data_IF_404418899868
#
_entry.id   IF_404418899868
#
_cell.length_a   1.000
_cell.length_b   1.000
_cell.length_c   1.000
_cell.angle_alpha   90.00
_cell.angle_beta   90.00
_cell.angle_gamma   90.00
#
_symmetry.space_group_name_H-M   'P 1'
#
loop_
_entity.id
_entity.type
_entity.pdbx_description
1 polymer ?
#
# COMPACT_ATOMS: atom_id res chain seq x y z
N UNK A 1 -1.32 -9.49 -14.61
CA UNK A 1 -2.13 -8.27 -13.77
C UNK A 1 -0.35 -7.61 -13.75
N UNK A 2 -0.14 -6.85 -14.42
CA UNK A 2 1.35 -5.70 -14.24
C UNK A 2 0.48 -4.61 -13.33
N UNK A 3 1.12 -4.67 -12.13
CA UNK A 3 0.98 -3.66 -10.80
C UNK A 3 1.39 -1.92 -11.54
N UNK A 4 1.10 -1.15 -10.78
CA UNK A 4 1.62 0.46 -11.14
C UNK A 4 2.93 0.32 -10.45
N UNK A 5 3.92 1.16 -11.21
CA UNK A 5 5.30 1.46 -10.73
C UNK A 5 5.43 2.13 -9.52
N UNK A 6 4.25 2.78 -8.72
CA UNK A 6 4.23 3.40 -8.01
C UNK A 6 2.75 3.63 -7.42
N UNK A 7 2.51 3.63 -5.91
CA UNK A 7 1.41 4.02 -5.25
C UNK A 7 1.03 5.05 -4.18
N UNK A 8 0.10 5.89 -4.72
CA UNK A 8 -0.17 6.85 -4.12
C UNK A 8 -1.45 6.57 -2.80
N UNK A 9 -0.82 6.56 -2.06
CA UNK A 9 -1.79 6.83 -0.25
C UNK A 9 -2.96 7.86 -0.36
N UNK A 10 -3.45 7.64 0.23
CA UNK A 10 -4.68 8.73 0.57
C UNK A 10 -4.84 8.65 1.97
N UNK A 11 -4.11 8.16 3.00
CA UNK A 11 -4.59 8.32 3.82
C UNK A 11 -3.85 9.84 4.82
N UNK A 12 -4.82 9.87 5.88
CA UNK A 12 -4.51 11.30 6.93
C UNK A 12 -4.47 12.50 5.87
N UNK A 13 -5.70 12.37 4.98
CA UNK A 13 -5.74 13.95 3.86
C UNK A 13 -6.99 14.15 4.28
N UNK A 14 -8.34 13.58 5.31
CA UNK A 14 -9.62 14.14 5.39
C UNK A 14 -10.45 14.45 4.15
N UNK A 15 -10.86 15.58 4.06
CA UNK A 15 -11.40 16.52 3.37
C UNK A 15 -10.45 16.89 1.83
N UNK A 16 -9.10 16.80 1.66
CA UNK A 16 -8.48 17.03 0.83
C UNK A 16 -8.17 15.85 -0.07
N UNK A 17 -8.67 14.85 0.14
CA UNK A 17 -8.63 13.41 -0.26
C UNK A 17 -9.12 13.61 -1.83
N UNK A 18 -10.08 14.26 -1.93
CA UNK A 18 -10.17 14.25 -3.45
C UNK A 18 -9.51 15.45 -4.39
N UNK A 19 -9.31 16.07 -4.10
CA UNK A 19 -8.29 17.11 -4.64
C UNK A 19 -7.02 16.68 -5.03
N UNK A 20 -6.60 15.89 -3.54
CA UNK A 20 -5.08 15.55 -4.00
C UNK A 20 -4.98 13.91 -4.66
N UNK A 21 -5.98 13.17 -4.64
CA UNK A 21 -6.41 12.17 -5.69
C UNK A 21 -6.61 12.37 -6.96
N UNK A 22 -7.05 13.49 -7.10
CA UNK A 22 -7.09 13.83 -8.93
C UNK A 22 -5.61 14.42 -9.40
N UNK A 23 -4.85 15.49 -8.05
CA UNK A 23 -3.71 16.18 -8.69
C UNK A 23 -2.16 14.76 -8.43
N UNK A 24 -3.00 13.64 -7.95
CA UNK A 24 -1.84 12.58 -8.35
C UNK A 24 -1.76 11.79 -9.63
N UNK A 25 -3.46 11.79 -9.96
CA UNK A 25 -3.60 11.09 -11.34
C UNK A 25 -3.27 11.69 -12.58
N UNK A 26 -3.55 13.33 -12.23
CA UNK A 26 -2.92 14.31 -13.45
C UNK A 26 -1.45 14.58 -12.86
N UNK A 27 -0.99 14.05 -11.89
CA UNK A 27 0.83 13.91 -11.83
C UNK A 27 1.66 12.73 -12.81
N UNK A 28 0.29 11.80 -12.90
CA UNK A 28 0.57 10.38 -13.78
C UNK A 28 0.55 9.08 -13.13
N UNK A 29 0.23 9.46 -11.49
CA UNK A 29 0.28 7.82 -10.46
C UNK A 29 -1.40 7.52 -11.77
N UNK A 30 -1.20 6.33 -11.50
CA UNK A 30 -2.40 5.01 -11.99
C UNK A 30 -2.32 3.89 -10.60
N UNK A 31 -1.75 3.98 -9.57
CA UNK A 31 -2.22 2.77 -8.57
C UNK A 31 -2.78 3.97 -7.25
N UNK A 32 -3.77 3.78 -7.08
CA UNK A 32 -4.36 4.38 -5.67
C UNK A 32 -4.21 3.78 -4.60
N UNK A 33 -4.14 3.96 -3.47
CA UNK A 33 -3.96 2.63 -1.98
C UNK A 33 -4.65 3.59 -1.39
N UNK A 34 -6.22 3.05 -0.64
CA UNK A 34 -7.06 3.62 0.15
C UNK A 34 -7.24 2.36 1.35
N UNK A 35 -8.21 2.99 2.13
CA UNK A 35 -8.77 1.87 2.92
C UNK A 35 -10.43 2.29 3.34
N UNK A 36 -11.32 1.24 3.70
CA UNK A 36 -12.60 1.56 4.49
C UNK A 36 -12.45 1.60 5.92
N UNK A 37 -11.67 2.76 6.47
CA UNK A 37 -11.44 3.18 7.98
C UNK A 37 -11.31 4.59 7.69
N UNK A 38 -12.52 5.15 8.31
CA UNK A 38 -12.67 6.52 8.39
C UNK A 38 -11.79 7.52 9.58
N UNK A 39 -11.64 6.66 10.19
CA UNK A 39 -10.10 7.26 11.20
C UNK A 39 -9.17 8.11 10.73
N UNK A 40 -8.08 7.29 9.56
CA UNK A 40 -7.67 7.88 8.50
C UNK A 40 -7.03 7.66 7.16
N UNK A 41 -8.91 7.59 6.87
CA UNK A 41 -8.61 7.24 5.27
C UNK A 41 -10.67 8.45 4.79
N UNK A 42 -10.36 8.79 3.47
CA UNK A 42 -11.47 8.91 3.45
C UNK A 42 -11.95 8.76 1.89
N UNK A 43 -12.30 7.78 2.00
CA UNK A 43 -12.54 6.69 1.10
C UNK A 43 -13.08 6.80 0.13
N UNK A 44 -14.77 7.90 0.06
CA UNK A 44 -15.63 7.91 -0.75
C UNK A 44 -14.81 9.66 -1.52
N UNK A 45 -13.95 10.47 -1.17
CA UNK A 45 -13.25 11.26 -1.90
C UNK A 45 -12.24 11.22 -2.60
N UNK A 46 -11.70 9.78 -2.83
CA UNK A 46 -11.29 8.93 -3.86
C UNK A 46 -11.96 8.95 -5.01
N UNK A 47 -13.17 8.19 -4.77
CA UNK A 47 -14.47 7.70 -5.67
C UNK A 47 -14.88 8.92 -6.41
N UNK A 48 -15.41 10.22 -5.85
CA UNK A 48 -15.73 11.48 -6.09
C UNK A 48 -14.82 12.37 -7.39
N UNK A 49 -13.02 11.93 -6.41
CA UNK A 49 -12.11 12.10 -7.86
C UNK A 49 -12.18 11.55 -9.06
N UNK A 50 -12.33 10.32 -8.59
CA UNK A 50 -12.05 9.22 -9.93
C UNK A 50 -13.06 9.30 -10.75
N UNK A 51 -14.60 9.91 -10.37
CA UNK A 51 -15.56 9.97 -11.27
C UNK A 51 -15.88 11.44 -12.29
N UNK A 52 -15.03 12.26 -11.39
CA UNK A 52 -15.03 13.76 -12.06
C UNK A 52 -13.71 13.11 -13.73
N UNK A 53 -12.69 12.65 -12.95
CA UNK A 53 -11.63 11.69 -13.81
C UNK A 53 -11.94 11.59 -15.05
N UNK A 54 -13.13 10.38 -15.02
CA UNK A 54 -13.71 9.53 -15.64
C UNK A 54 -14.75 10.46 -16.29
N UNK A 55 -15.10 10.82 -15.84
CA UNK A 55 -16.25 11.65 -16.98
C UNK A 55 -15.64 12.49 -17.61
N UNK A 56 -14.62 13.36 -17.26
CA UNK A 56 -13.64 14.59 -18.17
C UNK A 56 -12.92 13.26 -19.41
N UNK A 57 -13.03 11.79 -19.28
CA UNK A 57 -11.89 11.21 -19.92
C UNK A 57 -10.89 11.28 -19.88
N UNK A 58 -10.38 11.47 -18.67
CA UNK A 58 -8.76 11.76 -18.62
C UNK A 58 -8.18 10.35 -17.75
N UNK A 59 -9.09 9.34 -17.51
CA UNK A 59 -8.83 8.74 -17.37
C UNK A 59 -9.86 7.40 -17.47
N UNK A 60 -9.71 6.27 -17.74
CA UNK A 60 -10.77 5.59 -17.10
C UNK A 60 -10.70 4.51 -16.25
N UNK A 61 -11.53 3.46 -15.89
CA UNK A 61 -11.60 2.75 -14.62
C UNK A 61 -10.46 1.61 -14.90
N UNK A 62 -9.72 1.34 -16.26
CA UNK A 62 -9.24 0.20 -16.68
C UNK A 62 -7.71 0.66 -16.44
N UNK A 63 -7.36 2.09 -16.37
CA UNK A 63 -6.18 2.07 -16.30
C UNK A 63 -5.50 2.73 -14.78
N UNK A 64 -6.48 2.33 -14.45
CA UNK A 64 -5.89 2.22 -12.73
C UNK A 64 -6.04 1.06 -11.17
N UNK A 65 -5.38 1.39 -10.93
CA UNK A 65 -4.87 0.35 -9.71
C UNK A 65 -5.58 0.67 -8.78
N UNK A 66 -6.70 0.40 -8.27
CA UNK A 66 -7.48 0.78 -7.15
C UNK A 66 -7.15 -0.74 -5.84
N UNK A 67 -6.52 -0.03 -4.63
CA UNK A 67 -6.07 -0.65 -3.61
C UNK A 67 -7.20 -0.26 -2.39
N UNK A 68 -8.03 -1.32 -2.06
CA UNK A 68 -8.18 -0.71 -0.71
C UNK A 68 -8.49 -1.79 0.41
N UNK A 69 -9.19 -1.62 1.35
CA UNK A 69 -8.98 -2.63 2.81
C UNK A 69 -9.76 -2.59 3.60
N UNK A 70 -9.78 -4.19 4.31
CA UNK A 70 -10.75 -4.15 5.27
C UNK A 70 -10.12 -3.87 6.62
N UNK A 71 -10.42 -3.41 7.61
CA UNK A 71 -9.98 -3.23 9.02
C UNK A 71 -10.92 -3.63 10.18
N UNK A 72 -10.27 -4.12 11.01
CA UNK A 72 -11.05 -4.96 12.27
C UNK A 72 -11.60 -3.56 12.98
N UNK A 73 -12.45 -4.11 13.84
CA UNK A 73 -13.14 -2.68 14.86
C UNK A 73 -11.88 -2.09 15.70
N UNK A 74 -11.15 -3.11 16.26
CA UNK A 74 -10.31 -2.19 17.30
C UNK A 74 -9.27 -1.28 16.17
N UNK A 75 -9.41 -1.57 15.07
CA UNK A 75 -8.46 -0.21 13.72
C UNK A 75 -9.30 0.89 13.67
N UNK A 76 -10.86 0.73 13.50
CA UNK A 76 -12.10 1.99 13.63
C UNK A 76 -12.44 2.76 14.45
N UNK A 77 -12.99 3.50 14.11
CA UNK A 77 -13.76 4.51 15.03
C UNK A 77 -14.78 4.26 15.15
N UNK A 78 -15.78 5.07 15.51
CA UNK A 78 -17.38 4.99 16.12
C UNK A 78 -18.13 4.89 14.42
N UNK A 79 -17.56 5.22 13.20
CA UNK A 79 -17.83 4.82 11.95
C UNK A 79 -17.34 3.66 11.36
N UNK A 80 -17.94 2.54 12.06
CA UNK A 80 -18.05 1.26 11.08
C UNK A 80 -18.50 1.56 9.96
N UNK A 81 -17.86 0.63 8.87
CA UNK A 81 -18.93 -0.17 7.76
C UNK A 81 -19.15 -1.10 7.70
N UNK A 82 -19.83 -1.94 8.20
CA UNK A 82 -20.21 -3.12 9.27
C UNK A 82 -21.04 -3.45 10.09
N UNK A 83 -21.51 -3.85 10.80
CA UNK A 83 -22.32 -4.28 11.78
C UNK A 83 -21.46 -5.59 12.76
N UNK A 84 -20.55 -4.72 13.71
CA UNK A 84 -19.70 -5.33 15.06
C UNK A 84 -20.22 -6.21 15.61
N UNK A 85 -21.50 -6.47 15.50
CA UNK A 85 -22.35 -7.99 15.93
C UNK A 85 -22.13 -8.80 15.76
N UNK A 86 -22.17 -8.83 13.48
CA UNK A 86 -21.77 -9.24 12.55
C UNK A 86 -20.74 -11.07 12.93
N UNK A 87 -20.93 -11.72 12.39
CA UNK A 87 -19.85 -12.02 12.08
C UNK A 87 -18.57 -12.05 10.98
N UNK A 88 -17.76 -12.36 11.18
CA UNK A 88 -16.46 -12.13 10.31
C UNK A 88 -16.62 -12.06 8.82
N UNK A 89 -16.95 -13.24 8.09
CA UNK A 89 -17.06 -13.44 6.66
C UNK A 89 -18.53 -11.85 6.49
N UNK A 90 -19.23 -11.83 7.21
CA UNK A 90 -20.38 -10.58 7.43
C UNK A 90 -19.98 -9.50 7.02
N UNK A 91 -18.79 -9.17 8.18
CA UNK A 91 -18.23 -7.87 8.51
C UNK A 91 -17.38 -7.49 6.96
N UNK A 92 -16.33 -9.02 6.69
CA UNK A 92 -15.77 -8.65 5.23
C UNK A 92 -17.19 -8.14 4.11
N UNK A 93 -18.01 -8.50 3.91
CA UNK A 93 -18.55 -8.50 2.84
C UNK A 93 -19.25 -7.23 2.78
N UNK A 94 -19.66 -7.17 4.35
CA UNK A 94 -20.26 -5.32 4.15
C UNK A 94 -19.43 -4.29 3.77
N UNK A 95 -18.54 -4.25 4.43
CA UNK A 95 -16.99 -3.62 4.63
C UNK A 95 -16.64 -3.70 2.95
N UNK A 96 -16.43 -4.28 2.45
CA UNK A 96 -16.37 -4.41 1.01
C UNK A 96 -17.31 -3.64 0.05
N UNK A 97 -18.40 -4.07 0.75
CA UNK A 97 -19.63 -3.35 -0.64
C UNK A 97 -19.81 -2.09 -0.25
N UNK A 98 -19.18 -1.49 1.25
CA UNK A 98 -19.10 0.21 1.62
C UNK A 98 -17.98 0.33 0.21
N UNK A 99 -17.30 0.03 0.53
CA UNK A 99 -15.87 0.17 -0.29
C UNK A 99 -16.10 0.33 -1.86
N UNK A 100 -17.02 -0.78 -2.91
CA UNK A 100 -17.95 -0.35 -3.66
C UNK A 100 -18.22 1.03 -4.04
N UNK A 101 -19.40 1.10 -3.29
CA UNK A 101 -19.84 2.34 -2.91
C UNK A 101 -19.16 3.47 -3.32
N UNK A 102 -18.55 3.87 -2.02
CA UNK A 102 -17.57 4.65 -2.14
C UNK A 102 -16.90 5.22 -3.26
N UNK A 103 -15.77 4.08 -3.96
CA UNK A 103 -15.12 4.28 -4.78
C UNK A 103 -15.55 3.97 -6.54
N UNK A 104 -17.14 3.96 -6.70
CA UNK A 104 -17.83 3.88 -7.52
C UNK A 104 -17.47 3.15 -8.43
N UNK A 105 -17.78 2.11 -8.17
CA UNK A 105 -16.79 0.20 -8.86
C UNK A 105 -17.36 -0.59 -8.70
N UNK A 106 -17.72 -1.44 -9.27
CA UNK A 106 -18.24 -2.57 -9.02
C UNK A 106 -16.75 -3.41 -9.04
N UNK A 107 -15.48 -3.47 -8.84
CA UNK A 107 -14.59 -4.20 -8.55
C UNK A 107 -13.18 -3.50 -8.11
N UNK A 108 -12.44 -3.72 -7.10
CA UNK A 108 -10.97 -3.47 -6.79
C UNK A 108 -10.19 -4.37 -7.39
N UNK A 109 -8.78 -3.60 -7.76
CA UNK A 109 -7.80 -4.21 -8.29
C UNK A 109 -6.94 -5.46 -7.47
N UNK A 110 -7.32 -4.63 -5.94
CA UNK A 110 -6.47 -5.29 -4.75
C UNK A 110 -7.27 -5.49 -3.68
N UNK A 111 -7.56 -5.96 -2.37
CA UNK A 111 -8.55 -6.12 -1.17
C UNK A 111 -7.17 -6.36 -0.91
N UNK A 112 -6.97 -5.79 0.77
CA UNK A 112 -5.94 -5.99 1.43
C UNK A 112 -6.38 -5.96 2.86
N UNK A 113 -6.39 -7.38 3.63
CA UNK A 113 -6.63 -7.52 5.33
C UNK A 113 -5.46 -5.93 6.02
N UNK A 114 -5.98 -5.25 6.43
CA UNK A 114 -5.07 -4.11 7.02
C UNK A 114 -4.07 -4.48 8.11
N UNK A 115 -4.11 -5.57 8.77
CA UNK A 115 -3.37 -6.23 9.38
C UNK A 115 -4.37 -7.28 10.38
N UNK A 116 -3.38 -8.21 11.08
CA UNK A 116 -4.17 -9.07 11.50
C UNK A 116 -4.65 -8.68 13.15
N UNK A 117 -5.46 -9.66 13.35
CA UNK A 117 -6.20 -9.19 14.60
C UNK A 117 -5.28 -9.28 16.01
N UNK A 118 -4.39 -9.89 15.97
CA UNK A 118 -2.91 -10.66 17.05
C UNK A 118 -1.45 -9.77 16.28
N UNK A 119 -1.01 -9.59 17.48
CA UNK A 119 0.38 -9.09 17.42
C UNK A 119 1.25 -10.24 17.12
N UNK A 120 1.01 -11.70 17.25
CA UNK A 120 1.93 -12.77 17.31
C UNK A 120 0.69 -14.25 16.61
N UNK A 121 1.44 -14.87 15.79
CA UNK A 121 0.74 -15.24 15.17
C UNK A 121 -0.65 -15.29 14.44
N UNK A 122 -1.47 -16.11 13.94
CA UNK A 122 -3.26 -15.74 13.30
C UNK A 122 -3.77 -16.62 13.78
N UNK A 123 -5.02 -15.85 14.56
CA UNK A 123 -6.13 -16.09 14.87
C UNK A 123 -6.79 -16.86 14.07
N UNK A 124 -8.19 -17.33 15.00
CA UNK A 124 -9.33 -17.68 13.92
C UNK A 124 -9.98 -17.01 13.06
N UNK A 125 -10.26 -15.74 13.89
CA UNK A 125 -10.62 -14.34 12.90
C UNK A 125 -9.72 -14.03 11.73
N UNK A 126 -8.36 -14.20 11.71
CA UNK A 126 -8.01 -13.61 10.64
C UNK A 126 -7.92 -14.98 9.65
N UNK A 127 -7.95 -15.98 10.14
CA UNK A 127 -8.46 -16.88 8.78
C UNK A 127 -10.10 -17.28 8.26
N UNK A 128 -10.68 -16.68 9.65
CA UNK A 128 -12.53 -16.08 8.92
C UNK A 128 -12.19 -15.34 7.93
N UNK A 129 -11.59 -14.18 7.87
CA UNK A 129 -11.42 -13.33 7.05
C UNK A 129 -10.69 -13.70 6.28
N UNK A 130 -9.61 -14.06 6.01
CA UNK A 130 -9.06 -14.03 5.04
C UNK A 130 -9.27 -15.55 3.76
N UNK A 131 -10.23 -16.16 4.68
CA UNK A 131 -11.73 -16.92 3.18
C UNK A 131 -12.36 -16.19 2.77
N UNK A 132 -13.17 -14.85 3.93
CA UNK A 132 -13.83 -14.53 3.14
C UNK A 132 -13.67 -13.57 2.24
N UNK A 133 -12.06 -12.83 2.04
CA UNK A 133 -11.23 -12.42 1.18
C UNK A 133 -11.02 -13.17 0.27
N UNK A 134 -10.62 -14.66 0.05
CA UNK A 134 -10.56 -15.26 -0.91
C UNK A 134 -11.92 -15.58 -1.34
N UNK A 135 -12.84 -15.45 -0.97
CA UNK A 135 -14.78 -15.73 -1.37
C UNK A 135 -14.77 -14.56 -2.40
N UNK A 136 -14.53 -13.49 -2.22
CA UNK A 136 -14.14 -12.26 -2.91
C UNK A 136 -13.61 -12.49 -4.48
N UNK A 137 -12.56 -12.84 -4.44
CA UNK A 137 -11.42 -13.27 -4.98
C UNK A 137 -11.88 -13.98 -6.08
N UNK A 138 -12.62 -15.47 -5.75
CA UNK A 138 -13.29 -15.99 -6.65
C UNK A 138 -14.53 -15.20 -7.53
N UNK A 139 -15.13 -14.90 -6.73
CA UNK A 139 -16.07 -13.82 -7.21
C UNK A 139 -15.77 -12.87 -8.14
N UNK A 140 -14.60 -12.51 -8.56
CA UNK A 140 -14.05 -11.57 -9.11
C UNK A 140 -14.07 -10.27 -8.51
N UNK A 141 -14.72 -9.85 -7.29
CA UNK A 141 -14.99 -8.64 -6.92
C UNK A 141 -13.61 -8.19 -6.58
N UNK A 142 -12.65 -8.68 -5.66
CA UNK A 142 -11.50 -8.24 -5.93
C UNK A 142 -10.33 -8.89 -6.63
N UNK A 143 -9.77 -8.56 -7.21
CA UNK A 143 -8.67 -9.46 -8.43
C UNK A 143 -7.85 -10.07 -8.16
N UNK A 144 -7.47 -9.46 -6.56
CA UNK A 144 -6.42 -9.76 -5.78
C UNK A 144 -6.38 -9.28 -4.54
N UNK A 145 -6.07 -10.57 -3.65
CA UNK A 145 -6.02 -10.19 -1.96
C UNK A 145 -4.35 -9.91 -1.64
N UNK A 146 -4.28 -9.21 -0.32
CA UNK A 146 -3.22 -8.91 -0.16
C UNK A 146 -3.35 -8.71 1.81
N UNK A 147 -2.09 -8.32 2.43
CA UNK A 147 -2.12 -8.54 4.29
C UNK A 147 -1.13 -7.06 4.19
N UNK A 148 -1.49 -6.82 5.17
CA UNK A 148 -0.78 -5.16 5.97
C UNK A 148 -0.35 -5.55 7.21
N UNK A 149 0.79 -4.77 8.10
CA UNK A 149 1.42 -5.13 8.93
C UNK A 149 1.62 -6.05 9.40
N UNK A 150 1.95 -7.45 9.26
CA UNK A 150 2.44 -8.64 9.32
C UNK A 150 3.96 -9.20 9.50
N UNK A 151 4.17 -9.24 10.28
CA UNK A 151 5.77 -10.30 10.95
C UNK A 151 5.97 -11.20 10.27
N UNK A 152 7.19 -11.16 9.54
CA UNK A 152 7.42 -12.76 9.17
C UNK A 152 6.79 -14.08 9.40
N UNK A 153 6.74 -14.43 10.65
CA UNK A 153 6.27 -15.45 11.28
C UNK A 153 4.66 -15.82 10.67
N UNK A 154 3.92 -14.15 10.58
CA UNK A 154 2.49 -14.05 10.37
C UNK A 154 2.23 -14.68 9.09
N UNK A 155 3.21 -13.92 8.25
CA UNK A 155 3.25 -13.91 6.75
C UNK A 155 4.06 -15.60 6.03
N UNK A 156 4.80 -16.54 7.01
CA UNK A 156 5.09 -17.84 6.92
C UNK A 156 3.53 -18.60 6.98
N UNK A 157 2.46 -18.41 8.26
CA UNK A 157 1.28 -18.88 8.37
C UNK A 157 0.28 -18.75 7.86
N UNK A 158 0.31 -17.42 7.26
CA UNK A 158 -0.88 -17.39 6.38
C UNK A 158 -0.92 -17.98 4.95
N UNK A 159 0.49 -17.75 4.14
CA UNK A 159 0.87 -18.80 3.24
C UNK A 159 0.96 -19.86 2.86
N UNK A 160 0.77 -20.75 4.05
CA UNK A 160 1.04 -21.90 4.18
C UNK A 160 -0.60 -22.40 4.08
N UNK A 161 -1.54 -21.33 5.17
CA UNK A 161 -2.98 -22.20 5.38
C UNK A 161 -4.21 -21.54 4.27
N UNK A 162 -3.69 -20.73 3.47
CA UNK A 162 -4.38 -19.76 2.57
C UNK A 162 -4.22 -20.97 1.31
N UNK A 163 -5.54 -20.74 0.85
CA UNK A 163 -5.76 -21.65 -0.81
C UNK A 163 -5.68 -20.32 -2.24
N UNK A 164 -6.14 -19.04 -1.54
CA UNK A 164 -5.34 -17.96 -2.17
C UNK A 164 -4.19 -17.43 -1.50
N UNK A 165 -3.28 -17.41 -1.83
CA UNK A 165 -1.91 -16.62 -1.13
C UNK A 165 -2.14 -15.26 -1.73
N UNK A 166 -1.56 -14.20 -0.43
CA UNK A 166 -1.65 -13.23 -0.58
C UNK A 166 -0.87 -12.51 -1.99
N UNK A 167 -1.42 -11.39 -3.02
CA UNK A 167 -0.69 -11.35 -3.81
C UNK A 167 0.54 -10.04 -3.17
N UNK A 168 -0.09 -9.62 -2.39
CA UNK A 168 0.29 -8.14 -1.99
C UNK A 168 0.94 -8.40 -0.26
N UNK A 169 1.62 -8.02 -0.07
CA UNK A 169 2.07 -7.90 1.48
C UNK A 169 2.59 -5.90 1.29
N UNK A 170 1.49 -5.30 2.33
CA UNK A 170 1.99 -3.98 2.63
C UNK A 170 2.44 -3.84 3.83
N UNK A 171 3.95 -3.28 4.16
CA UNK A 171 4.46 -2.98 5.60
C UNK A 171 4.92 -1.52 5.42
N UNK A 172 4.73 -0.84 7.32
CA UNK A 172 5.53 0.11 7.28
C UNK A 172 7.30 -0.27 7.21
N UNK A 173 7.84 0.46 6.47
CA UNK A 173 9.10 -0.10 6.03
C UNK A 173 10.20 0.63 6.86
N UNK A 174 11.21 -0.03 7.92
CA UNK A 174 12.13 0.61 8.64
C UNK A 174 13.22 0.49 7.73
N UNK A 175 14.28 1.17 8.18
CA UNK A 175 15.43 1.14 7.64
C UNK A 175 16.51 0.29 8.73
N UNK A 176 16.03 0.78 10.29
CA UNK A 176 16.57 0.47 11.09
C UNK A 176 16.57 -1.72 11.29
N UNK A 177 15.27 -1.93 10.74
CA UNK A 177 15.23 -3.43 10.42
C UNK A 177 15.54 -3.70 8.70
N UNK A 178 16.51 -3.08 8.16
CA UNK A 178 17.14 -3.33 6.99
C UNK A 178 16.04 -3.42 5.82
N UNK A 179 14.89 -2.34 5.89
CA UNK A 179 14.18 -1.82 5.08
C UNK A 179 13.16 -3.47 5.18
N UNK A 180 12.58 -3.88 6.00
CA UNK A 180 11.96 -5.20 6.33
C UNK A 180 12.45 -6.50 5.26
N UNK A 181 13.93 -6.62 4.90
CA UNK A 181 14.69 -7.51 4.59
C UNK A 181 14.34 -8.83 4.15
N UNK A 182 13.57 -9.72 5.37
CA UNK A 182 13.48 -10.73 5.82
C UNK A 182 11.88 -11.11 4.94
N UNK A 183 10.79 -10.02 5.39
CA UNK A 183 9.42 -10.32 4.80
C UNK A 183 10.04 -9.97 3.36
N UNK A 184 10.63 -9.08 2.67
CA UNK A 184 10.56 -8.87 1.17
C UNK A 184 11.15 -10.53 0.74
N UNK A 185 12.14 -11.33 1.33
CA UNK A 185 12.80 -12.07 0.51
C UNK A 185 12.22 -13.45 0.78
N UNK A 186 11.02 -13.54 1.83
CA UNK A 186 9.65 -14.73 1.54
C UNK A 186 8.79 -14.22 0.51
N UNK A 187 8.44 -12.63 0.62
CA UNK A 187 7.75 -11.98 -0.63
C UNK A 187 8.42 -12.44 -1.75
N UNK A 188 9.46 -12.45 -2.93
CA UNK A 188 10.09 -12.12 -3.80
C UNK A 188 10.14 -13.82 -3.77
N UNK A 189 11.00 -15.09 -2.81
CA UNK A 189 10.25 -16.10 -2.77
C UNK A 189 9.53 -17.16 -3.27
N UNK A 190 7.88 -16.56 -2.92
CA UNK A 190 6.51 -16.67 -3.20
C UNK A 190 6.13 -16.42 -4.45
N UNK A 191 7.02 -15.19 -4.82
CA UNK A 191 5.88 -14.37 -6.26
C UNK A 191 4.99 -13.14 -5.71
N UNK A 192 5.27 -13.06 -4.24
CA UNK A 192 4.67 -11.82 -3.48
C UNK A 192 5.22 -10.55 -3.99
N UNK A 193 4.68 -9.23 -4.35
CA UNK A 193 4.49 -8.29 -4.23
C UNK A 193 4.76 -7.51 -2.95
N UNK A 194 6.16 -7.09 -2.50
CA UNK A 194 6.27 -6.32 -1.00
C UNK A 194 5.63 -4.46 -1.17
N UNK A 195 4.61 -4.10 -0.48
CA UNK A 195 4.44 -2.91 -1.02
C UNK A 195 5.11 -2.16 0.81
N UNK A 196 6.15 -0.96 0.15
CA UNK A 196 6.81 -0.33 0.99
C UNK A 196 6.13 1.09 1.50
N UNK A 197 5.31 1.23 2.62
CA UNK A 197 4.85 2.49 3.30
C UNK A 197 5.58 3.35 4.82
N UNK A 198 5.64 4.73 4.64
CA UNK A 198 6.35 5.39 5.03
C UNK A 198 7.85 5.23 4.62
N UNK A 199 8.53 5.39 4.08
CA UNK A 199 9.47 5.11 3.69
C UNK A 199 10.92 5.97 4.07
N UNK A 200 10.15 7.69 3.65
CA UNK A 200 10.68 8.74 4.10
C UNK A 200 10.54 8.87 5.44
N UNK A 201 9.23 8.98 6.02
CA UNK A 201 9.11 9.26 7.30
C UNK A 201 9.03 8.67 8.65
N UNK A 202 9.04 7.39 8.22
CA UNK A 202 9.55 6.13 9.33
C UNK A 202 11.16 6.63 9.37
N UNK A 203 11.80 6.90 8.17
CA UNK A 203 13.04 7.08 8.98
C UNK A 203 14.06 8.41 8.65
N UNK A 204 13.36 9.03 8.71
CA UNK A 204 13.94 10.77 8.46
C UNK A 204 15.33 10.94 9.56
N UNK A 205 15.32 10.46 10.57
CA UNK A 205 16.42 10.79 10.96
C UNK A 205 17.98 9.85 10.31
N UNK A 206 17.73 8.81 10.07
CA UNK A 206 19.17 8.04 9.07
C UNK A 206 19.46 8.51 8.06
N UNK A 207 17.98 9.19 7.20
CA UNK A 207 18.04 9.53 5.50
C UNK A 207 18.81 10.84 5.94
N UNK A 208 19.12 11.76 6.64
CA UNK A 208 19.77 12.86 6.79
C UNK A 208 21.31 12.83 6.95
N UNK A 209 21.45 11.33 7.08
CA UNK A 209 23.07 11.20 7.06
C UNK A 209 24.19 11.68 6.12
N UNK A 210 25.33 11.83 6.41
CA UNK A 210 26.46 11.86 5.46
C UNK A 210 26.25 11.42 4.17
N UNK A 211 25.96 10.01 3.86
CA UNK A 211 26.42 9.31 2.81
C UNK A 211 25.36 9.24 2.14
N UNK A 212 23.86 9.69 2.57
CA UNK A 212 22.53 9.65 2.11
C UNK A 212 22.55 11.12 1.29
N UNK A 213 23.35 11.89 1.77
CA UNK A 213 23.19 13.53 1.62
C UNK A 213 24.91 13.33 0.14
N UNK A 214 25.81 12.94 0.35
CA UNK A 214 26.56 12.47 -0.40
C UNK A 214 26.00 11.91 -2.09
N UNK A 215 25.46 10.82 -1.81
CA UNK A 215 24.97 10.57 -2.56
C UNK A 215 23.65 11.49 -3.36
N UNK A 216 22.97 12.12 -2.88
CA UNK A 216 22.00 13.26 -3.44
C UNK A 216 22.70 14.09 -4.25
N UNK A 217 23.63 14.47 -3.49
CA UNK A 217 24.78 15.30 -4.80
C UNK A 217 25.54 14.74 -6.06
N UNK A 218 25.81 13.58 -5.46
CA UNK A 218 26.36 13.22 -6.91
C UNK A 218 25.36 12.41 -7.92
N UNK A 219 24.01 12.17 -7.66
CA UNK A 219 23.31 11.58 -8.46
C UNK A 219 22.14 13.38 -8.98
N UNK A 220 22.34 14.52 -8.33
CA UNK A 220 21.68 15.53 -8.57
C UNK A 220 20.13 15.35 -8.22
N UNK A 221 20.27 14.67 -7.72
CA UNK A 221 18.42 13.88 -6.99
C UNK A 221 18.20 14.35 -5.44
N UNK A 222 17.01 14.17 -5.04
CA UNK A 222 16.62 14.46 -3.61
C UNK A 222 16.90 13.27 -3.33
N UNK A 223 16.90 13.14 -1.93
CA UNK A 223 16.64 11.83 -0.80
C UNK A 223 15.83 11.33 -1.03
N UNK A 224 14.75 11.73 -1.11
CA UNK A 224 13.07 10.72 -1.34
C UNK A 224 13.62 10.36 -2.79
N UNK A 225 13.88 10.57 -3.97
CA UNK A 225 14.16 9.82 -5.18
C UNK A 225 15.09 8.43 -4.95
N UNK A 226 16.22 8.96 -4.44
CA UNK A 226 17.20 7.78 -3.82
C UNK A 226 16.38 6.46 -3.34
N UNK A 227 15.76 6.99 -2.35
CA UNK A 227 15.24 6.09 -1.43
C UNK A 227 13.52 5.15 -2.08
N UNK A 228 12.83 5.76 -3.19
CA UNK A 228 11.97 5.35 -4.21
C UNK A 228 12.67 4.48 -4.46
N UNK A 229 13.91 4.71 -5.61
CA UNK A 229 14.92 4.35 -6.35
C UNK A 229 15.18 2.63 -5.94
N UNK A 230 16.01 3.34 -4.47
CA UNK A 230 16.67 1.94 -3.42
C UNK A 230 15.25 0.65 -3.60
N UNK A 231 14.19 1.36 -3.55
CA UNK A 231 13.18 0.48 -3.42
C UNK A 231 12.58 -0.08 -4.02
N UNK A 232 12.57 0.06 -5.33
CA UNK A 232 12.36 -0.31 -6.85
C UNK A 232 13.05 -1.41 -6.85
N UNK A 233 14.86 -1.02 -6.63
CA UNK A 233 15.73 -1.99 -7.19
C UNK A 233 15.95 -2.99 -6.01
N UNK A 234 15.43 -2.94 -5.08
CA UNK A 234 15.01 -4.38 -4.42
C UNK A 234 14.31 -4.68 -4.04
N UNK A 235 12.88 -4.73 -5.73
CA UNK A 235 11.59 -5.19 -5.76
C UNK A 235 10.24 -5.07 -5.20
N UNK A 236 10.47 -3.74 -4.02
CA UNK A 236 9.62 -3.12 -3.49
C UNK A 236 8.63 -2.39 -4.69
N UNK A 237 7.33 -2.12 -4.26
CA UNK A 237 6.12 -1.44 -5.00
C UNK A 237 6.41 -0.04 -3.70
N UNK A 238 6.57 1.19 -4.02
CA UNK A 238 7.13 2.20 -2.92
C UNK A 238 5.37 2.55 -2.76
N UNK A 239 4.88 3.21 -1.92
CA UNK A 239 4.00 4.03 -1.71
C UNK A 239 4.28 5.42 -1.33
N UNK A 240 3.95 6.19 -1.61
CA UNK A 240 3.90 7.59 -1.43
C UNK A 240 2.45 8.39 -0.57
N UNK A 241 2.45 9.57 -0.53
CA UNK A 241 1.15 9.95 0.29
C UNK A 241 1.30 11.81 0.50
N UNK A 242 2.52 12.28 -0.49
CA UNK A 242 2.64 13.36 -0.35
C UNK A 242 1.90 14.68 -1.12
N UNK A 243 2.02 15.66 -0.66
CA UNK A 243 0.52 16.54 -1.13
C UNK A 243 1.00 17.47 -2.02
N UNK A 244 1.80 17.55 -2.28
CA UNK A 244 3.16 18.68 -3.21
C UNK A 244 3.19 17.99 -4.62
N UNK A 245 2.52 18.85 -5.52
CA UNK A 245 2.81 18.38 -6.98
C UNK A 245 3.91 18.18 -7.69
N UNK A 246 5.11 18.85 -7.54
CA UNK A 246 6.23 18.43 -7.55
C UNK A 246 7.31 17.30 -6.98
N UNK A 247 7.11 17.35 -5.66
CA UNK A 247 7.36 15.64 -5.36
C UNK A 247 6.59 14.39 -5.49
N UNK A 248 5.21 14.69 -5.76
CA UNK A 248 4.70 13.61 -7.03
C UNK A 248 5.37 13.44 -8.12
N UNK A 249 5.55 14.63 -9.31
CA UNK A 249 6.44 14.25 -9.95
C UNK A 249 7.97 13.52 -9.53
N UNK A 250 8.82 14.44 -8.99
CA UNK A 250 10.21 13.59 -8.48
C UNK A 250 9.77 12.31 -7.94
N UNK A 251 8.81 11.59 -7.08
CA UNK A 251 8.65 10.31 -6.81
C UNK A 251 8.57 9.50 -8.60
N UNK A 252 7.67 9.78 -9.05
CA UNK A 252 7.74 9.23 -10.12
C UNK A 252 8.76 9.09 -10.55
N UNK A 253 9.47 9.95 -11.13
CA UNK A 253 10.80 10.25 -12.07
C UNK A 253 11.61 9.87 -11.35
N UNK A 254 11.58 8.71 -9.61
CA UNK A 254 12.88 7.98 -9.07
C UNK A 254 13.55 6.68 -10.21
N UNK A 255 12.24 6.29 -11.54
CA UNK A 255 12.80 5.17 -12.23
C UNK A 255 13.91 5.90 -13.15
N UNK A 256 14.06 6.88 -13.54
CA UNK A 256 14.92 7.68 -14.63
C UNK A 256 16.32 7.29 -14.09
N UNK A 257 16.90 7.04 -13.26
CA UNK A 257 18.65 6.46 -12.74
C UNK A 257 18.30 5.16 -12.50
N UNK A 258 19.76 4.57 -12.19
CA UNK A 258 19.72 3.32 -11.03
C UNK A 258 21.13 3.35 -10.38
N UNK A 259 21.07 2.93 -9.32
CA UNK A 259 21.55 3.26 -8.13
C UNK A 259 22.94 2.00 -8.22
N UNK A 260 24.37 1.92 -8.21
CA UNK A 260 25.48 0.72 -8.08
C UNK A 260 24.20 -0.28 -7.28
N UNK A 261 25.01 -1.78 -7.28
CA UNK A 261 24.60 -2.26 -6.41
C UNK A 261 25.54 -2.09 -4.78
N UNK A 262 26.70 -1.60 -4.76
CA UNK A 262 27.08 -0.76 -3.66
C UNK A 262 26.30 -0.05 -2.93
N UNK A 263 25.57 0.80 -3.54
CA UNK A 263 24.62 2.11 -3.26
C UNK A 263 23.73 1.13 -2.70
N UNK A 264 22.77 0.47 -3.42
CA UNK A 264 21.69 -0.22 -3.05
C UNK A 264 21.79 -0.86 -1.58
N UNK A 265 23.36 -1.70 -1.07
CA UNK A 265 23.60 -2.10 -0.18
C UNK A 265 23.93 -1.15 0.73
N UNK A 266 24.70 -0.19 0.34
CA UNK A 266 24.64 1.23 1.42
C UNK A 266 23.38 2.03 2.35
N UNK A 267 22.04 2.22 1.40
CA UNK A 267 20.95 2.23 1.30
C UNK A 267 20.20 1.43 2.20
N UNK A 268 20.81 0.15 1.87
CA UNK A 268 19.59 -0.71 2.45
C UNK A 268 20.71 -1.08 4.46
N UNK A 269 22.10 -0.76 4.34
CA UNK A 269 22.41 -0.78 5.91
C UNK A 269 22.19 0.29 6.56
N UNK A 270 21.54 1.54 5.98
CA UNK A 270 21.43 2.76 6.73
C UNK A 270 20.63 2.70 7.70
N UNK A 271 21.23 3.18 9.11
CA UNK A 271 20.17 2.79 9.98
C UNK A 271 20.03 1.46 10.67
N UNK A 272 20.70 0.73 10.24
CA UNK A 272 21.31 -0.67 10.91
C UNK A 272 21.96 -0.35 11.62
N UNK A 273 22.38 -0.45 13.02
CA UNK A 273 23.12 -0.26 13.80
C UNK A 273 23.10 -1.62 14.74
#
# INVERSE_FOLDING_TARGET
MTHPPFLYGTAWKDERTAPLTRLAVEAGFRGIDTANQRRHYFEQGVGDALEGLYREGSVTREDLFLQTKFTYAGGQDHRLPYDPHADFPTQVRQSFASSLEHLRTDYVDAYVLHGPSVGRGLSEADFAVWKAMEALCREQKARVIGVSNVNLGQLRLLVEAAEIPPRYVQNRCFAANYWDREVRALCSERGIVYQGFSLLTANAQVLGGPEMVALARRYRKTIAQLVFRFAQQVGMLPLTGTTDINHMREDLASSTFDLTDDEVRLIESVGAS
#
